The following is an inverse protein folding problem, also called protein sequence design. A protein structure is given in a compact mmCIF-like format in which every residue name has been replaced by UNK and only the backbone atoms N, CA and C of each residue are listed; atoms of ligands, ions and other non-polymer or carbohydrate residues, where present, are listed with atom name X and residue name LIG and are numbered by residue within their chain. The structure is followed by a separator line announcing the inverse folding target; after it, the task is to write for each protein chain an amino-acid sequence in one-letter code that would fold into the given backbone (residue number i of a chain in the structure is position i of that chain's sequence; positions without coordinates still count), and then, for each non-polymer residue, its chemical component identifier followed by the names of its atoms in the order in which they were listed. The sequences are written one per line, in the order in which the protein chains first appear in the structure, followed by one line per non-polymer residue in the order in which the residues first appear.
data_IF_231818108479
#
_entry.id   IF_231818108479
#
_cell.length_a   1.000
_cell.length_b   1.000
_cell.length_c   1.000
_cell.angle_alpha   90.00
_cell.angle_beta   90.00
_cell.angle_gamma   90.00
#
_symmetry.space_group_name_H-M   'P 1'
#
loop_
_entity.id
_entity.type
_entity.pdbx_description
1 polymer ?
#
# COMPACT_ATOMS: atom_id res chain seq x y z
N UNK A 1 30.89 -28.23 -34.51
CA UNK A 1 29.21 -28.10 -34.17
C UNK A 1 28.81 -26.57 -33.38
N UNK A 2 28.41 -26.08 -34.35
CA UNK A 2 27.33 -24.54 -33.61
C UNK A 2 26.01 -25.67 -33.34
N UNK A 3 26.53 -25.32 -31.94
CA UNK A 3 24.77 -25.60 -30.81
C UNK A 3 24.34 -24.23 -31.21
N UNK A 4 22.82 -24.96 -32.09
CA UNK A 4 21.66 -24.54 -32.20
C UNK A 4 21.20 -23.31 -30.76
N UNK A 5 21.46 -21.97 -30.44
CA UNK A 5 20.74 -21.69 -29.13
C UNK A 5 19.11 -21.47 -29.47
N UNK A 6 18.37 -21.70 -28.42
CA UNK A 6 16.93 -22.19 -28.66
C UNK A 6 16.42 -21.34 -27.79
N UNK A 7 15.88 -20.15 -27.78
CA UNK A 7 15.58 -19.26 -26.66
C UNK A 7 14.05 -19.59 -26.52
N UNK A 8 13.23 -19.72 -25.46
CA UNK A 8 11.75 -19.09 -25.24
C UNK A 8 11.33 -17.86 -25.96
N UNK A 9 10.08 -17.72 -26.35
CA UNK A 9 9.45 -16.33 -26.50
C UNK A 9 8.89 -15.72 -25.38
N UNK A 10 9.20 -14.46 -25.30
CA UNK A 10 9.12 -13.61 -26.28
C UNK A 10 10.68 -13.61 -26.98
N UNK A 11 11.23 -13.87 -28.17
CA UNK A 11 12.69 -13.11 -29.39
C UNK A 11 13.38 -11.07 -28.95
N UNK A 12 11.86 -10.47 -28.55
CA UNK A 12 12.08 -9.15 -28.16
C UNK A 12 13.12 -8.97 -27.51
N UNK A 13 14.30 -8.46 -27.38
CA UNK A 13 14.80 -8.05 -26.22
C UNK A 13 15.16 -6.67 -25.87
N UNK A 14 13.92 -5.92 -25.21
CA UNK A 14 13.94 -4.52 -25.03
C UNK A 14 15.48 -4.12 -24.25
N UNK A 15 16.10 -2.69 -23.70
CA UNK A 15 16.88 -2.72 -22.66
C UNK A 15 16.15 -2.55 -21.40
N UNK A 16 14.83 -2.95 -21.32
CA UNK A 16 14.41 -2.90 -20.12
C UNK A 16 14.34 -4.34 -19.28
N UNK A 17 14.77 -4.73 -17.90
CA UNK A 17 14.87 -5.86 -17.06
C UNK A 17 13.70 -5.58 -16.03
N UNK A 18 13.45 -6.80 -15.50
CA UNK A 18 12.39 -6.98 -14.18
C UNK A 18 13.27 -5.90 -13.08
N UNK A 19 14.54 -6.39 -12.94
CA UNK A 19 15.54 -6.29 -12.12
C UNK A 19 15.40 -4.66 -11.81
N UNK A 20 15.48 -3.71 -13.15
CA UNK A 20 15.73 -2.36 -13.33
C UNK A 20 14.37 -1.29 -12.90
N UNK A 21 13.74 -2.09 -13.38
CA UNK A 21 12.09 -2.05 -13.00
C UNK A 21 11.70 -1.62 -11.32
N UNK A 22 12.28 -3.05 -10.57
CA UNK A 22 12.29 -2.70 -9.45
C UNK A 22 12.62 -1.95 -9.04
N UNK A 23 13.98 -1.98 -8.86
CA UNK A 23 14.99 -1.08 -8.41
C UNK A 23 14.31 0.26 -8.40
N UNK A 24 13.91 0.56 -9.67
CA UNK A 24 13.30 2.10 -9.69
C UNK A 24 11.83 2.60 -8.92
N UNK A 25 11.57 1.19 -8.59
CA UNK A 25 10.03 1.53 -7.79
C UNK A 25 10.86 2.05 -6.18
N UNK A 26 11.59 0.73 -6.35
CA UNK A 26 12.25 1.31 -4.84
C UNK A 26 13.04 2.62 -4.78
N UNK A 27 13.77 3.53 -5.56
CA UNK A 27 14.26 4.65 -5.97
C UNK A 27 13.29 5.61 -5.37
N UNK A 28 11.90 5.33 -6.26
CA UNK A 28 10.27 6.02 -6.32
C UNK A 28 9.91 6.01 -4.28
N UNK A 29 9.98 5.21 -3.79
CA UNK A 29 9.74 4.87 -2.12
C UNK A 29 11.09 5.93 -1.37
N UNK A 30 11.72 6.13 -2.01
CA UNK A 30 13.13 6.81 -0.96
C UNK A 30 12.55 8.05 -0.25
N UNK A 31 11.64 8.79 -1.25
CA UNK A 31 11.44 10.25 -0.13
C UNK A 31 10.40 10.05 0.53
N UNK A 32 9.93 9.21 0.72
CA UNK A 32 8.37 8.39 1.46
C UNK A 32 9.21 7.87 2.57
N UNK A 33 10.32 6.89 2.69
CA UNK A 33 11.12 6.35 3.19
C UNK A 33 12.04 7.51 4.59
N UNK A 34 12.47 8.31 3.70
CA UNK A 34 13.06 10.10 4.37
C UNK A 34 12.24 10.64 5.14
N UNK A 35 10.75 10.75 4.60
CA UNK A 35 9.67 11.14 5.28
C UNK A 35 9.46 10.47 6.71
N UNK A 36 9.26 9.04 6.71
CA UNK A 36 8.74 8.09 7.52
C UNK A 36 9.99 8.29 8.91
N UNK A 37 11.19 8.63 8.14
CA UNK A 37 12.35 8.46 9.43
C UNK A 37 11.97 9.87 10.07
N UNK A 38 12.12 11.18 9.50
CA UNK A 38 12.05 12.09 10.18
C UNK A 38 10.89 12.10 10.81
N UNK A 39 9.88 11.93 10.45
CA UNK A 39 8.29 11.71 11.68
C UNK A 39 8.16 10.53 12.51
N UNK A 40 8.83 9.42 12.34
CA UNK A 40 8.64 8.41 13.08
C UNK A 40 10.21 7.82 13.97
N UNK A 41 11.05 8.49 13.28
CA UNK A 41 12.65 8.29 13.72
C UNK A 41 12.86 7.09 13.79
N UNK A 42 13.77 6.10 14.68
CA UNK A 42 13.92 5.26 15.45
C UNK A 42 12.71 3.91 15.08
N UNK A 43 11.81 3.95 14.99
CA UNK A 43 10.88 3.13 14.82
C UNK A 43 10.26 2.50 12.68
N UNK A 44 10.68 4.18 12.58
CA UNK A 44 10.70 3.70 11.45
C UNK A 44 11.83 2.93 10.75
N UNK A 45 12.88 3.09 10.92
CA UNK A 45 14.39 2.33 10.58
C UNK A 45 14.25 0.72 11.12
N UNK A 46 13.35 0.13 12.16
CA UNK A 46 13.55 -0.78 12.94
C UNK A 46 12.46 -2.04 12.25
N UNK A 47 11.25 -1.22 11.92
CA UNK A 47 10.03 -1.73 10.97
C UNK A 47 10.27 -2.06 10.23
N UNK A 48 11.46 -1.31 9.30
CA UNK A 48 11.36 -0.88 7.69
C UNK A 48 12.21 -2.34 7.38
N UNK A 49 13.79 -2.12 8.76
CA UNK A 49 14.81 -3.21 8.40
C UNK A 49 14.43 -4.72 9.02
N UNK A 50 13.16 -4.85 9.45
CA UNK A 50 13.45 -6.10 10.18
C UNK A 50 12.23 -6.62 8.97
N UNK A 51 11.44 -6.17 8.45
CA UNK A 51 10.47 -6.30 7.21
C UNK A 51 11.05 -6.93 6.35
N UNK A 52 12.28 -6.44 5.70
CA UNK A 52 12.99 -6.43 4.55
C UNK A 52 14.05 -7.52 5.06
N UNK A 53 14.74 -8.11 5.81
CA UNK A 53 15.02 -8.88 5.97
C UNK A 53 14.48 -10.12 6.31
N UNK A 54 13.17 -9.90 6.82
CA UNK A 54 12.32 -11.22 7.26
C UNK A 54 12.15 -11.35 5.64
N UNK A 55 11.40 -10.54 4.75
CA UNK A 55 10.92 -11.14 3.37
C UNK A 55 12.33 -11.59 2.65
N UNK A 56 13.62 -10.81 2.66
CA UNK A 56 14.21 -11.88 1.97
C UNK A 56 15.01 -13.48 2.55
N UNK A 57 15.03 -13.56 3.75
CA UNK A 57 14.86 -14.68 4.33
C UNK A 57 14.15 -15.57 4.26
N UNK A 58 13.02 -15.50 4.54
CA UNK A 58 11.96 -16.40 3.89
C UNK A 58 11.79 -16.59 2.04
N UNK A 59 11.83 -15.74 1.60
CA UNK A 59 12.01 -16.18 -0.32
C UNK A 59 13.20 -17.07 -0.32
N UNK A 60 14.46 -16.90 0.26
CA UNK A 60 15.65 -17.44 0.38
C UNK A 60 15.34 -19.20 0.96
N UNK A 61 14.84 -19.14 2.37
CA UNK A 61 14.35 -20.40 2.47
C UNK A 61 13.27 -20.98 1.53
N UNK A 62 12.82 -20.90 1.46
CA UNK A 62 11.34 -21.49 0.69
C UNK A 62 11.85 -21.48 -0.63
N UNK A 63 12.62 -20.68 -1.10
CA UNK A 63 13.30 -21.33 -2.74
C UNK A 63 13.93 -22.31 -2.69
N UNK A 64 14.92 -22.52 -1.97
CA UNK A 64 16.19 -23.23 -1.62
C UNK A 64 15.56 -24.36 -0.95
N UNK A 65 14.69 -24.66 0.06
CA UNK A 65 14.40 -25.59 0.72
C UNK A 65 13.18 -26.65 0.59
N UNK A 66 11.97 -25.63 0.44
CA UNK A 66 10.56 -25.89 -0.12
C UNK A 66 10.70 -26.27 -1.40
N UNK A 67 11.02 -25.21 -2.96
CA UNK A 67 10.59 -25.45 -3.90
C UNK A 67 11.97 -26.14 -4.49
N UNK A 68 12.97 -25.97 -4.11
CA UNK A 68 14.72 -26.53 -4.47
C UNK A 68 15.20 -25.79 -5.68
N UNK A 69 14.58 -24.89 -5.91
CA UNK A 69 15.14 -23.86 -7.25
C UNK A 69 15.96 -22.78 -6.72
N UNK A 70 17.18 -22.25 -7.73
CA UNK A 70 17.88 -21.33 -7.37
C UNK A 70 16.93 -19.92 -6.90
N UNK A 71 18.00 -19.51 -5.94
CA UNK A 71 17.33 -18.12 -5.46
C UNK A 71 17.09 -17.02 -6.11
N UNK A 72 16.18 -16.51 -6.10
CA UNK A 72 16.54 -15.25 -6.70
C UNK A 72 16.06 -13.97 -6.24
N UNK A 73 16.75 -13.75 -5.22
CA UNK A 73 16.73 -12.45 -4.41
C UNK A 73 17.11 -11.09 -4.73
N UNK A 74 18.11 -11.58 -5.82
CA UNK A 74 18.54 -10.12 -6.40
C UNK A 74 17.77 -9.85 -7.57
N UNK A 75 16.43 -10.06 -7.42
CA UNK A 75 15.65 -9.31 -8.54
C UNK A 75 15.23 -8.32 -8.08
N UNK A 76 14.78 -7.94 -6.61
CA UNK A 76 14.54 -6.53 -5.83
C UNK A 76 13.02 -6.66 -5.50
N UNK A 77 12.04 -8.00 -5.56
CA UNK A 77 10.96 -8.17 -5.45
C UNK A 77 10.55 -8.35 -4.43
N UNK A 78 10.92 -9.18 -3.24
CA UNK A 78 11.06 -9.31 -1.70
C UNK A 78 11.79 -8.31 -0.99
N UNK A 79 12.88 -7.51 -1.69
CA UNK A 79 12.63 -6.34 -1.28
C UNK A 79 11.85 -5.02 -1.32
N UNK A 80 11.17 -5.37 -2.39
CA UNK A 80 9.94 -4.39 -2.47
C UNK A 80 8.85 -4.62 -1.57
N UNK A 81 8.65 -6.10 -1.46
CA UNK A 81 7.59 -6.48 -0.96
C UNK A 81 7.83 -6.05 0.63
N UNK A 82 8.82 -6.44 1.41
CA UNK A 82 9.38 -5.82 2.51
C UNK A 82 9.28 -4.28 2.91
N UNK A 83 9.67 -3.15 1.56
CA UNK A 83 9.47 -1.74 2.47
C UNK A 83 7.86 -1.85 2.35
N UNK A 84 7.31 -2.58 1.94
CA UNK A 84 5.57 -2.19 1.61
C UNK A 84 5.18 -2.60 2.35
N UNK A 85 5.15 -3.49 3.18
CA UNK A 85 4.58 -4.04 4.23
C UNK A 85 4.80 -3.51 5.10
N UNK A 86 6.57 -2.95 5.27
CA UNK A 86 6.43 -1.85 6.58
C UNK A 86 5.81 -0.77 6.57
N UNK A 87 5.62 0.19 4.90
CA UNK A 87 4.74 1.10 4.96
C UNK A 87 3.30 0.99 5.33
N UNK A 88 2.97 -0.10 5.32
CA UNK A 88 1.08 -0.25 5.83
C UNK A 88 1.74 -0.72 7.13
N UNK A 89 2.62 -0.45 7.59
CA UNK A 89 2.35 -0.94 9.53
C UNK A 89 2.96 -0.13 10.29
N UNK A 90 1.99 0.18 11.93
CA UNK A 90 2.73 1.20 11.96
C UNK A 90 4.15 0.99 12.99
N UNK A 91 4.60 1.88 13.41
CA UNK A 91 6.28 2.12 13.79
C UNK A 91 6.63 1.39 14.53
N UNK A 92 5.50 1.01 15.90
CA UNK A 92 5.64 1.04 17.10
C UNK A 92 5.42 -1.17 17.09
N UNK A 93 5.25 -1.65 15.80
CA UNK A 93 4.78 -2.86 15.68
C UNK A 93 5.59 -3.43 15.96
N UNK A 94 5.57 -4.53 16.99
CA UNK A 94 6.58 -5.23 17.59
C UNK A 94 7.29 -6.60 16.57
N UNK A 95 8.51 -6.86 16.95
CA UNK A 95 9.65 -7.29 15.30
C UNK A 95 8.80 -8.66 15.54
N UNK A 96 8.42 -9.58 16.58
CA UNK A 96 7.37 -10.62 15.92
C UNK A 96 6.40 -10.81 15.11
N UNK A 97 5.95 -9.90 15.45
CA UNK A 97 4.37 -10.06 14.40
C UNK A 97 4.50 -9.18 12.90
N UNK A 98 5.96 -8.38 12.76
CA UNK A 98 5.99 -8.01 11.47
C UNK A 98 6.60 -9.39 10.40
N UNK A 99 7.83 -10.10 11.52
CA UNK A 99 8.26 -11.47 11.01
C UNK A 99 6.63 -12.50 10.32
N UNK A 100 6.12 -12.74 11.66
CA UNK A 100 5.03 -13.37 10.76
C UNK A 100 4.51 -12.51 9.77
N UNK A 101 4.29 -11.53 9.86
CA UNK A 101 3.10 -11.00 8.55
C UNK A 101 4.56 -10.93 7.32
N UNK A 102 5.67 -10.89 6.99
CA UNK A 102 6.18 -11.40 6.30
C UNK A 102 6.44 -12.50 5.78
N UNK A 103 6.46 -13.73 6.51
CA UNK A 103 6.15 -14.65 6.62
C UNK A 103 4.90 -15.28 5.47
N UNK A 104 3.68 -14.77 5.89
CA UNK A 104 2.37 -14.59 5.05
C UNK A 104 2.49 -14.70 3.76
N UNK A 105 3.28 -12.85 3.81
CA UNK A 105 3.37 -12.09 2.31
C UNK A 105 4.26 -12.81 1.66
N UNK A 106 5.15 -13.67 2.01
CA UNK A 106 6.12 -13.96 1.04
C UNK A 106 5.83 -15.59 0.42
N UNK A 107 5.18 -16.29 1.73
CA UNK A 107 5.40 -17.82 1.82
C UNK A 107 3.93 -17.94 1.12
N UNK A 108 2.47 -17.28 1.85
CA UNK A 108 1.29 -17.42 1.05
C UNK A 108 1.19 -16.25 0.15
N UNK A 109 1.64 -15.28 -0.38
CA UNK A 109 1.20 -14.57 -0.79
C UNK A 109 1.95 -14.04 -2.18
N UNK A 110 3.33 -14.54 -2.28
CA UNK A 110 4.13 -15.29 -3.70
C UNK A 110 4.44 -16.59 -4.14
N UNK A 111 5.31 -17.13 -2.70
CA UNK A 111 6.17 -18.40 -3.48
C UNK A 111 4.70 -19.82 -3.29
N UNK A 112 3.84 -19.83 -2.58
CA UNK A 112 2.54 -20.81 -2.55
C UNK A 112 1.54 -20.78 -4.25
N UNK A 113 2.15 -19.52 -4.98
CA UNK A 113 1.78 -19.62 -6.52
C UNK A 113 2.45 -19.75 -7.78
N UNK A 114 4.06 -20.20 -7.07
CA UNK A 114 5.12 -19.98 -7.96
C UNK A 114 6.19 -19.33 -8.37
N UNK A 115 5.97 -18.14 -7.15
CA UNK A 115 6.69 -16.92 -6.70
C UNK A 115 6.78 -15.88 -8.13
N UNK A 116 7.63 -15.13 -8.31
CA UNK A 116 7.48 -13.64 -9.02
C UNK A 116 6.70 -14.20 -10.32
N UNK A 117 5.19 -13.08 -10.76
CA UNK A 117 4.93 -13.35 -11.92
C UNK A 117 3.70 -14.26 -11.92
N UNK A 118 3.31 -15.17 -10.95
CA UNK A 118 2.69 -16.14 -10.84
C UNK A 118 1.95 -15.71 -9.46
N UNK A 119 2.07 -14.83 -8.95
CA UNK A 119 1.32 -14.52 -7.91
C UNK A 119 -0.14 -14.13 -8.26
N UNK A 120 -1.44 -14.06 -7.38
CA UNK A 120 -2.70 -13.86 -7.81
C UNK A 120 -3.09 -12.26 -7.04
N UNK A 121 -1.98 -12.13 -5.60
CA UNK A 121 -2.73 -11.04 -5.27
C UNK A 121 -1.42 -10.20 -5.02
N UNK A 122 -1.54 -9.16 -4.47
CA UNK A 122 0.08 -8.29 -4.14
C UNK A 122 0.36 -8.75 -2.59
N UNK A 123 1.85 -9.34 -2.78
CA UNK A 123 1.90 -10.24 -1.48
C UNK A 123 2.03 -9.17 -0.10
N UNK A 124 2.67 -7.97 -0.33
CA UNK A 124 2.58 -6.99 0.59
C UNK A 124 1.26 -6.93 1.41
N UNK A 125 0.14 -6.67 0.33
CA UNK A 125 -1.19 -6.80 1.33
C UNK A 125 -2.30 -8.03 1.88
N UNK A 126 -1.86 -8.87 1.01
CA UNK A 126 -1.73 -10.20 1.42
C UNK A 126 -1.25 -10.21 3.39
N UNK A 127 0.10 -10.20 3.28
CA UNK A 127 0.76 -9.90 4.60
C UNK A 127 0.19 -9.08 5.76
N UNK A 128 -0.71 -7.36 5.10
CA UNK A 128 -0.96 -6.40 5.88
C UNK A 128 -2.28 -6.77 6.47
N UNK A 129 -3.25 -7.26 5.56
CA UNK A 129 -4.75 -7.84 5.82
C UNK A 129 -4.86 -9.09 6.80
N UNK A 130 -3.84 -9.67 6.56
CA UNK A 130 -3.38 -10.91 7.48
C UNK A 130 -3.18 -10.49 8.85
N UNK A 131 -2.53 -9.89 9.20
CA UNK A 131 -1.88 -8.80 10.57
C UNK A 131 -2.90 -8.22 10.95
N UNK A 132 -3.49 -7.05 10.14
CA UNK A 132 -5.12 -6.55 10.88
C UNK A 132 -6.14 -7.53 10.85
N UNK A 133 -6.57 -9.00 10.90
CA UNK A 133 -7.68 -9.33 11.15
C UNK A 133 -6.46 -10.31 12.21
N UNK A 134 -5.75 -11.08 12.14
CA UNK A 134 -5.43 -11.76 13.30
C UNK A 134 -4.30 -11.24 14.81
N UNK A 135 -3.97 -9.20 14.49
CA UNK A 135 -3.30 -8.66 15.38
C UNK A 135 -4.18 -7.18 15.49
N UNK A 136 -5.48 -7.02 15.70
CA UNK A 136 -5.76 -6.24 15.09
C UNK A 136 -5.72 -4.87 16.18
N UNK A 137 -5.56 -5.20 17.57
CA UNK A 137 -5.19 -4.04 18.42
C UNK A 137 -3.79 -3.28 18.51
N UNK A 138 -2.90 -4.20 17.70
CA UNK A 138 -1.40 -3.93 17.40
C UNK A 138 -1.30 -3.21 16.56
N UNK A 139 -2.17 -3.58 15.25
CA UNK A 139 -2.51 -3.00 13.70
C UNK A 139 -3.15 -1.59 14.08
N UNK A 140 -3.66 -1.47 14.72
CA UNK A 140 -4.85 -0.04 15.08
C UNK A 140 -4.35 0.42 15.95
N UNK A 141 -3.37 0.53 16.68
CA UNK A 141 -2.09 1.83 17.91
C UNK A 141 -1.49 2.08 16.83
N UNK A 142 -1.47 3.77 16.81
CA UNK A 142 -0.74 4.50 15.64
C UNK A 142 -0.52 5.26 16.78
N UNK A 143 0.90 5.40 16.56
CA UNK A 143 1.79 6.43 16.79
C UNK A 143 1.94 7.54 16.19
N UNK A 144 2.21 8.64 17.14
CA UNK A 144 1.82 10.35 16.16
C UNK A 144 3.64 10.48 16.02
N UNK A 145 3.49 11.69 15.21
CA UNK A 145 4.79 12.31 14.69
C UNK A 145 5.73 12.36 15.79
N UNK A 146 6.43 11.79 16.35
CA UNK A 146 7.35 13.01 17.50
C UNK A 146 8.97 13.00 16.78
N UNK A 147 8.84 12.57 15.67
CA UNK A 147 10.59 12.60 15.25
C UNK A 147 11.34 11.48 16.28
N UNK A 148 12.84 11.96 15.85
CA UNK A 148 13.98 10.80 16.75
C UNK A 148 13.80 10.92 18.21
N UNK A 149 12.69 12.09 18.86
CA UNK A 149 12.45 12.63 20.34
C UNK A 149 11.62 11.08 20.68
N UNK A 150 10.90 10.64 20.13
CA UNK A 150 10.07 9.58 19.94
C UNK A 150 11.11 8.39 20.44
N UNK A 151 10.45 7.67 21.68
CA UNK A 151 11.22 6.00 21.86
C UNK A 151 10.16 5.19 20.96
N UNK A 152 10.90 3.61 20.58
CA UNK A 152 10.09 2.75 19.94
C UNK A 152 9.29 2.14 20.71
N UNK A 153 9.36 1.35 22.11
CA UNK A 153 8.49 0.69 23.09
C UNK A 153 7.68 1.70 23.64
N UNK A 154 8.00 3.11 24.20
CA UNK A 154 7.18 3.95 24.63
C UNK A 154 6.84 5.18 23.82
N UNK A 155 5.97 4.75 22.45
CA UNK A 155 5.58 5.45 21.78
C UNK A 155 4.32 6.27 21.78
N UNK A 156 3.99 7.55 21.79
CA UNK A 156 2.78 8.39 22.53
C UNK A 156 2.01 7.66 21.36
N UNK A 157 0.23 6.78 21.42
CA UNK A 157 -0.52 6.41 20.37
C UNK A 157 -1.78 8.00 20.27
N UNK A 158 -2.30 8.15 19.28
CA UNK A 158 -3.45 8.80 18.68
C UNK A 158 -4.39 8.05 17.95
N UNK A 159 -5.25 8.58 17.62
CA UNK A 159 -6.19 8.35 16.81
C UNK A 159 -5.86 8.74 15.18
N UNK A 160 -6.15 7.55 14.04
CA UNK A 160 -5.82 8.39 12.82
C UNK A 160 -7.05 9.84 12.59
N UNK A 161 -6.75 10.69 11.59
CA UNK A 161 -7.97 11.19 11.50
C UNK A 161 -9.56 10.67 10.66
N UNK A 162 -9.15 9.29 10.26
CA UNK A 162 -10.17 8.58 9.66
C UNK A 162 -11.01 8.06 11.21
N UNK A 163 -10.06 7.52 11.70
CA UNK A 163 -10.75 6.91 12.96
C UNK A 163 -11.56 7.84 14.04
N UNK A 164 -11.06 9.28 13.98
CA UNK A 164 -11.75 10.43 15.13
C UNK A 164 -12.71 11.04 14.21
N UNK A 165 -12.79 10.67 12.54
CA UNK A 165 -14.15 10.49 11.93
C UNK A 165 -15.16 10.10 12.46
N UNK A 166 -14.75 8.75 12.33
CA UNK A 166 -15.65 7.87 12.56
C UNK A 166 -15.94 7.66 13.78
N UNK A 167 -15.87 8.09 14.69
CA UNK A 167 -16.16 8.29 16.73
C UNK A 167 -16.55 9.17 16.41
N UNK A 168 -16.78 10.67 15.60
CA UNK A 168 -17.34 11.97 15.48
C UNK A 168 -18.56 11.16 15.21
N UNK A 169 -18.67 10.81 14.06
CA UNK A 169 -19.66 10.08 13.70
C UNK A 169 -21.02 9.36 14.36
N UNK A 170 -20.27 8.53 14.77
CA UNK A 170 -20.94 7.79 15.50
C UNK A 170 -21.61 8.22 17.21
N UNK A 171 -20.36 9.38 17.75
CA UNK A 171 -21.54 10.00 18.50
C UNK A 171 -22.18 11.10 18.52
N UNK A 172 -22.30 11.26 17.16
CA UNK A 172 -23.21 12.00 16.58
C UNK A 172 -22.87 13.64 16.69
N UNK A 173 -21.91 13.75 16.74
CA UNK A 173 -21.07 15.01 16.06
C UNK A 173 -20.84 15.48 14.89
N UNK A 174 -21.30 16.57 14.31
CA UNK A 174 -21.17 16.83 13.39
C UNK A 174 -19.48 16.78 12.58
N UNK A 175 -19.39 16.55 10.84
CA UNK A 175 -18.32 16.11 10.29
C UNK A 175 -17.64 17.97 10.38
N UNK A 176 -18.23 18.96 9.73
CA UNK A 176 -18.13 20.13 9.49
C UNK A 176 -17.72 20.69 11.04
N UNK A 177 -18.08 20.34 11.93
CA UNK A 177 -17.05 20.93 13.28
C UNK A 177 -16.17 20.48 13.84
N UNK A 178 -16.22 19.04 13.88
CA UNK A 178 -14.74 18.02 13.59
C UNK A 178 -13.72 18.88 12.96
N UNK A 179 -14.26 19.09 11.42
CA UNK A 179 -12.75 19.31 10.73
C UNK A 179 -12.68 20.87 10.77
N UNK A 180 -13.57 21.28 11.42
CA UNK A 180 -12.93 23.13 11.75
C UNK A 180 -12.70 23.31 13.38
N UNK A 181 -12.75 22.35 14.00
CA UNK A 181 -11.84 22.17 15.43
C UNK A 181 -10.34 22.88 15.52
N UNK A 182 -9.63 23.64 16.15
CA UNK A 182 -8.59 23.96 16.33
C UNK A 182 -7.53 22.46 16.86
N UNK A 183 -7.79 21.41 17.22
CA UNK A 183 -7.68 20.28 17.76
C UNK A 183 -7.35 19.19 16.37
N UNK A 184 -8.22 19.46 15.50
CA UNK A 184 -8.01 18.55 14.59
C UNK A 184 -7.00 19.16 13.26
N UNK A 185 -6.38 17.91 12.94
CA UNK A 185 -5.14 18.21 12.18
C UNK A 185 -5.29 18.48 10.69
N UNK A 186 -5.16 19.74 10.42
CA UNK A 186 -5.45 20.31 8.99
C UNK A 186 -4.79 20.16 8.08
N UNK A 187 -5.58 20.29 6.89
CA UNK A 187 -4.84 19.87 5.73
C UNK A 187 -3.41 19.71 5.14
N UNK A 188 -2.94 21.00 5.77
CA UNK A 188 -1.57 21.05 5.39
C UNK A 188 -0.53 20.12 6.28
N UNK A 189 -1.08 19.64 7.23
CA UNK A 189 -0.31 18.85 7.90
C UNK A 189 -0.80 17.23 7.63
N UNK A 190 -1.86 16.88 7.25
CA UNK A 190 -2.19 16.22 6.27
C UNK A 190 -1.37 15.72 5.16
N UNK A 191 -1.29 16.85 4.73
CA UNK A 191 -0.18 16.92 3.03
C UNK A 191 1.18 16.54 3.23
N UNK A 192 2.06 17.29 4.67
CA UNK A 192 3.04 17.30 5.28
C UNK A 192 3.59 16.06 5.41
N UNK A 193 3.20 15.07 6.40
CA UNK A 193 2.46 14.16 7.07
C UNK A 193 2.68 13.86 8.73
N UNK A 194 2.50 15.66 9.02
CA UNK A 194 2.55 15.59 10.43
C UNK A 194 1.19 15.01 11.34
N UNK A 195 0.93 13.63 11.34
CA UNK A 195 -0.09 12.73 11.38
C UNK A 195 0.07 11.77 12.22
N UNK A 196 -0.79 11.08 12.91
CA UNK A 196 -0.77 9.58 13.03
C UNK A 196 -1.17 8.77 12.09
N UNK A 197 -0.55 7.69 11.66
CA UNK A 197 -0.56 6.81 10.83
C UNK A 197 0.10 5.61 10.37
N UNK A 198 0.29 5.02 9.19
CA UNK A 198 0.80 4.07 8.85
C UNK A 198 2.29 4.54 8.38
N UNK A 199 3.55 4.25 8.64
CA UNK A 199 4.66 4.47 7.99
C UNK A 199 4.70 5.48 6.77
N UNK A 200 4.32 4.40 5.52
CA UNK A 200 4.02 5.06 4.10
C UNK A 200 3.07 5.90 3.73
N UNK A 201 1.85 5.89 4.62
CA UNK A 201 1.10 6.69 4.35
C UNK A 201 1.06 8.15 5.13
N UNK A 202 1.85 8.38 5.74
CA UNK A 202 1.91 9.95 6.19
C UNK A 202 2.33 10.92 5.24
N UNK A 203 3.11 10.34 4.67
CA UNK A 203 3.64 12.09 3.81
C UNK A 203 3.29 11.81 2.20
N UNK A 204 1.98 12.57 2.14
CA UNK A 204 1.29 12.11 0.69
C UNK A 204 2.07 13.21 -0.55
N UNK A 205 2.64 13.91 0.11
CA UNK A 205 3.71 15.65 -0.84
C UNK A 205 4.95 14.07 -1.36
N UNK A 206 5.53 13.09 -0.56
CA UNK A 206 6.52 12.21 -1.10
C UNK A 206 6.20 11.10 -1.96
N UNK A 207 4.61 10.70 -1.76
CA UNK A 207 4.20 9.78 -2.47
C UNK A 207 4.44 10.22 -3.98
N UNK A 208 3.70 11.17 -3.98
CA UNK A 208 3.07 12.00 -5.20
C UNK A 208 5.29 12.24 -5.98
N UNK A 209 5.64 13.15 -5.31
CA UNK A 209 6.87 12.81 -5.79
C UNK A 209 7.31 11.26 -6.43
N UNK A 210 7.24 10.28 -5.80
CA UNK A 210 7.77 8.98 -6.12
C UNK A 210 6.82 9.16 -7.41
N UNK A 211 5.21 9.09 -7.20
CA UNK A 211 4.71 8.98 -8.25
C UNK A 211 4.94 9.59 -9.98
N UNK A 212 5.10 10.97 -9.72
CA UNK A 212 6.10 11.58 -10.52
C UNK A 212 7.28 11.06 -11.49
N UNK A 213 8.35 10.54 -10.67
CA UNK A 213 8.97 9.75 -10.85
C UNK A 213 9.17 8.46 -11.96
N UNK A 214 8.17 7.45 -11.47
CA UNK A 214 7.59 6.45 -11.90
C UNK A 214 7.10 7.09 -13.40
N UNK A 215 6.11 7.75 -13.40
CA UNK A 215 5.63 8.11 -14.62
C UNK A 215 6.46 8.86 -15.29
N UNK A 216 7.59 9.72 -15.16
CA UNK A 216 8.59 10.29 -15.93
C UNK A 216 9.25 9.05 -16.42
N UNK A 217 9.82 8.15 -15.91
CA UNK A 217 11.03 6.68 -16.03
C UNK A 217 9.67 5.65 -16.77
N UNK A 218 8.56 5.70 -17.29
CA UNK A 218 7.52 5.32 -17.74
C UNK A 218 7.56 3.69 -16.92
N UNK A 219 7.76 3.39 -15.64
CA UNK A 219 7.64 2.08 -14.68
C UNK A 219 6.20 2.11 -14.87
N UNK A 220 4.93 2.95 -14.63
CA UNK A 220 4.05 2.77 -14.64
C UNK A 220 2.87 3.41 -15.30
N UNK A 221 1.35 3.63 -15.79
CA UNK A 221 1.02 4.31 -16.68
C UNK A 221 -0.35 4.68 -15.80
N UNK A 222 -0.37 5.98 -15.97
CA UNK A 222 -1.46 6.70 -15.04
C UNK A 222 -2.49 6.61 -15.26
N UNK A 223 -3.08 5.56 -15.68
CA UNK A 223 -4.58 5.05 -15.50
C UNK A 223 -5.09 4.60 -14.26
N UNK A 224 -4.35 3.76 -13.67
CA UNK A 224 -5.25 3.02 -12.50
C UNK A 224 -4.78 4.32 -11.18
N UNK A 225 -4.14 4.93 -11.01
CA UNK A 225 -3.79 6.04 -10.14
C UNK A 225 -4.96 7.22 -10.29
N UNK A 226 -5.01 7.54 -11.49
CA UNK A 226 -5.90 8.82 -11.81
C UNK A 226 -7.22 8.11 -11.73
N UNK A 227 -7.60 6.99 -12.05
CA UNK A 227 -8.89 6.85 -12.12
C UNK A 227 -9.47 6.45 -10.71
N UNK A 228 -8.73 5.75 -9.92
CA UNK A 228 -8.82 5.84 -8.07
C UNK A 228 -9.08 7.19 -7.43
N UNK A 229 -8.13 8.15 -8.00
CA UNK A 229 -8.64 9.59 -7.22
C UNK A 229 -9.40 9.84 -8.01
N UNK A 230 -9.94 9.93 -9.42
CA UNK A 230 -11.42 10.76 -9.87
C UNK A 230 -12.46 10.15 -9.13
N UNK A 231 -12.59 8.54 -9.16
CA UNK A 231 -13.43 8.56 -8.31
C UNK A 231 -13.95 8.43 -6.77
N UNK A 232 -12.53 8.48 -6.25
CA UNK A 232 -12.86 8.98 -4.54
C UNK A 232 -13.58 10.41 -4.55
N UNK A 233 -12.59 11.52 -5.81
CA UNK A 233 -12.94 12.22 -5.44
C UNK A 233 -14.56 12.88 -6.03
N UNK A 234 -14.88 12.45 -7.14
CA UNK A 234 -16.62 12.16 -7.06
C UNK A 234 -17.70 11.55 -6.27
N UNK A 235 -16.96 10.72 -5.75
CA UNK A 235 -17.88 9.61 -5.09
C UNK A 235 -18.36 10.52 -3.65
N UNK A 236 -17.40 10.68 -3.05
CA UNK A 236 -16.96 11.15 -1.60
C UNK A 236 -17.71 12.79 -2.01
N UNK A 237 -17.27 13.29 -2.68
CA UNK A 237 -17.93 14.59 -3.35
C UNK A 237 -19.50 14.90 -3.57
N UNK A 238 -20.17 13.65 -4.04
CA UNK A 238 -21.50 13.49 -3.98
C UNK A 238 -21.71 13.33 -2.25
N UNK A 239 -21.43 12.42 -2.03
CA UNK A 239 -21.73 12.18 -1.07
C UNK A 239 -21.83 13.38 0.37
N UNK A 240 -20.82 14.44 0.66
CA UNK A 240 -20.60 14.93 0.96
C UNK A 240 -21.58 15.94 0.29
N UNK A 241 -22.09 16.34 -0.85
CA UNK A 241 -23.21 17.30 -1.43
C UNK A 241 -24.89 16.68 -0.26
N UNK A 242 -24.84 15.38 -0.88
CA UNK A 242 -26.17 14.50 0.08
C UNK A 242 -26.29 15.08 1.57
N UNK A 243 -24.91 14.83 2.08
CA UNK A 243 -25.00 15.64 3.72
C UNK A 243 -23.97 15.96 4.22
N UNK A 244 -23.58 17.22 4.07
CA UNK A 244 -22.11 17.71 4.61
C UNK A 244 -21.81 17.45 6.03
N UNK A 245 -23.26 17.42 7.00
CA UNK A 245 -22.65 17.40 8.27
C UNK A 245 -22.19 15.92 8.47
N UNK A 246 -22.50 14.53 7.80
CA UNK A 246 -22.05 13.61 8.20
C UNK A 246 -21.38 12.69 7.13
N UNK A 247 -20.94 13.48 6.17
CA UNK A 247 -19.59 12.99 5.01
C UNK A 247 -18.97 13.78 5.01
N UNK A 248 -17.36 13.93 5.05
CA UNK A 248 -15.73 14.40 5.20
C UNK A 248 -15.70 14.78 3.45
N UNK A 249 -15.21 15.79 3.57
CA UNK A 249 -15.29 16.39 1.62
C UNK A 249 -13.87 15.05 0.90
N UNK A 250 -14.16 15.62 -0.14
CA UNK A 250 -12.91 14.93 -1.04
C UNK A 250 -11.63 14.76 -0.88
N UNK A 251 -11.45 16.17 -0.59
CA UNK A 251 -9.66 15.95 0.08
C UNK A 251 -9.34 15.62 0.94
N UNK A 252 -10.06 15.81 2.35
CA UNK A 252 -10.04 14.38 3.18
C UNK A 252 -9.93 13.22 3.13
N UNK A 253 -11.05 12.56 1.87
CA UNK A 253 -10.67 11.07 1.56
C UNK A 253 -9.57 10.94 0.83
N UNK A 254 -8.80 11.85 0.16
CA UNK A 254 -7.23 11.67 -0.60
C UNK A 254 -6.28 11.44 0.29
N UNK A 255 -5.84 12.45 1.17
CA UNK A 255 -4.86 12.47 2.23
C UNK A 255 -5.10 11.70 3.16
N UNK A 256 -6.18 11.22 3.43
CA UNK A 256 -6.24 10.46 4.70
C UNK A 256 -6.15 9.24 4.37
N UNK A 257 -5.72 8.02 5.14
CA UNK A 257 -5.17 6.58 4.95
C UNK A 257 -3.97 6.27 4.05
N UNK A 258 -4.05 4.90 3.85
CA UNK A 258 -3.35 4.42 2.99
C UNK A 258 -3.77 4.90 1.15
N UNK A 259 -4.33 5.79 1.06
CA UNK A 259 -5.01 5.72 -0.39
C UNK A 259 -3.99 5.94 -1.25
N UNK A 260 -2.82 7.27 -1.06
CA UNK A 260 -2.22 7.89 -1.96
C UNK A 260 -0.97 6.36 -2.00
N UNK A 261 -0.15 5.61 -1.02
CA UNK A 261 0.77 4.35 -1.59
C UNK A 261 -0.27 3.23 -1.85
N UNK A 262 -1.67 2.90 -1.18
CA UNK A 262 -2.55 2.02 -2.48
C UNK A 262 -2.34 1.98 -3.63
N UNK A 263 -2.74 3.70 -4.05
CA UNK A 263 -3.38 3.87 -5.52
C UNK A 263 -2.08 3.71 -6.54
N UNK A 264 -0.65 4.17 -5.54
CA UNK A 264 0.27 5.03 -6.51
C UNK A 264 1.58 3.24 -6.75
N UNK A 265 1.26 2.55 -5.51
CA UNK A 265 2.39 1.11 -5.32
C UNK A 265 1.60 -0.26 -5.21
N UNK A 266 0.87 0.40 -5.35
CA UNK A 266 -0.07 -1.05 -4.73
C UNK A 266 -0.78 -1.80 -5.98
N UNK A 267 -1.61 -0.70 -6.10
CA UNK A 267 -2.80 -0.99 -7.42
C UNK A 267 -2.20 -1.57 -8.99
N UNK A 268 -1.14 -0.57 -8.85
CA UNK A 268 0.22 -0.77 -9.90
C UNK A 268 0.75 -1.72 -10.25
N UNK A 269 1.09 -3.09 -9.18
CA UNK A 269 1.78 -3.73 -9.25
C UNK A 269 1.55 -4.79 -10.90
N UNK A 270 2.42 -5.07 -10.99
CA UNK A 270 2.78 -5.65 -12.78
C UNK A 270 2.10 -6.96 -12.94
N UNK A 271 1.96 -7.75 -11.82
CA UNK A 271 2.01 -8.96 -12.02
C UNK A 271 0.10 -9.26 -11.46
N UNK A 272 -0.53 -8.28 -10.84
CA UNK A 272 -1.69 -7.93 -10.48
C UNK A 272 -2.49 -7.31 -11.36
N UNK A 273 -2.17 -6.53 -11.59
CA UNK A 273 -2.76 -5.06 -12.51
C UNK A 273 -3.63 -5.60 -13.83
N UNK A 274 -4.55 -5.36 -14.36
CA UNK A 274 -4.88 -5.39 -15.92
C UNK A 274 -4.23 -4.67 -16.68
N UNK A 275 -3.83 -5.09 -18.23
CA UNK A 275 -2.43 -5.06 -18.86
C UNK A 275 -3.07 -3.69 -19.96
N UNK A 276 -4.93 -4.02 -20.35
CA UNK A 276 -5.46 -2.93 -20.91
C UNK A 276 -6.03 -1.99 -20.51
N UNK A 277 -6.11 -0.79 -21.13
CA UNK A 277 -5.88 0.62 -20.83
C UNK A 277 -7.78 0.27 -20.21
N UNK A 278 -8.63 -0.28 -21.03
CA UNK A 278 -9.81 0.10 -20.41
C UNK A 278 -9.92 -0.62 -19.08
N UNK A 279 -9.20 -1.90 -19.27
CA UNK A 279 -9.23 -2.93 -17.55
C UNK A 279 -8.37 -1.95 -16.75
N UNK A 280 -7.69 -1.43 -17.00
CA UNK A 280 -6.98 -0.37 -15.79
C UNK A 280 -8.10 1.02 -15.39
N UNK A 281 -9.28 1.41 -16.06
CA UNK A 281 -9.95 2.40 -15.82
C UNK A 281 -10.53 1.88 -15.13
N UNK A 282 -11.22 0.66 -15.34
CA UNK A 282 -12.35 -0.19 -15.04
C UNK A 282 -12.08 -0.62 -13.46
N UNK A 283 -10.89 -1.10 -13.37
CA UNK A 283 -10.02 -1.59 -11.96
C UNK A 283 -9.73 -0.18 -11.08
N UNK A 284 -9.48 0.42 -11.43
CA UNK A 284 -9.04 1.46 -10.94
C UNK A 284 -10.27 2.18 -10.04
N UNK A 285 -11.65 2.47 -10.97
CA UNK A 285 -13.54 2.93 -10.66
C UNK A 285 -13.22 2.08 -9.28
N UNK A 286 -13.14 0.77 -9.58
CA UNK A 286 -13.97 -0.34 -8.46
C UNK A 286 -13.39 -0.41 -7.77
N UNK A 287 -12.27 -0.11 -7.34
CA UNK A 287 -10.96 0.10 -6.09
C UNK A 287 -11.54 1.35 -5.26
N UNK A 288 -11.85 2.79 -6.43
CA UNK A 288 -11.95 3.84 -5.82
C UNK A 288 -13.54 3.82 -4.86
N UNK A 289 -14.21 2.98 -5.64
CA UNK A 289 -15.87 3.10 -5.39
C UNK A 289 -15.91 2.45 -3.92
N UNK A 290 -15.16 0.86 -3.94
CA UNK A 290 -15.11 0.33 -2.69
C UNK A 290 -14.47 0.83 -1.54
N UNK A 291 -13.61 1.47 -2.08
CA UNK A 291 -12.80 2.33 -1.02
C UNK A 291 -13.00 3.21 0.17
N UNK A 292 -14.04 3.74 -0.83
CA UNK A 292 -15.24 5.16 -0.07
C UNK A 292 -16.22 4.16 0.47
N UNK A 293 -16.87 3.31 -0.15
CA UNK A 293 -18.01 2.53 0.69
C UNK A 293 -17.48 1.83 1.63
N UNK A 294 -15.98 0.72 1.72
CA UNK A 294 -15.59 0.60 3.21
C UNK A 294 -15.17 1.70 4.37
N UNK A 295 -15.02 2.79 3.56
CA UNK A 295 -14.56 3.66 4.57
C UNK A 295 -15.24 4.64 5.36
N UNK A 296 -16.54 4.54 4.73
CA UNK A 296 -18.05 5.51 5.09
C UNK A 296 -18.79 4.04 5.88
N UNK A 297 -19.25 3.07 5.12
CA UNK A 297 -20.27 2.31 5.71
C UNK A 297 -19.48 0.89 6.50
N UNK A 298 -17.95 0.76 6.33
CA UNK A 298 -17.77 -1.27 7.21
C UNK A 298 -17.16 -0.46 8.11
N UNK A 299 -16.91 -1.12 8.51
CA UNK A 299 -16.59 -1.50 10.06
C UNK A 299 -15.08 -0.62 10.12
N UNK A 300 -13.98 -0.91 9.11
CA UNK A 300 -12.92 -0.69 9.33
C UNK A 300 -12.12 0.67 8.69
N UNK A 301 -11.37 1.53 9.08
CA UNK A 301 -11.15 3.18 9.02
C UNK A 301 -10.83 3.00 7.56
N UNK A 302 -9.53 2.01 7.43
CA UNK A 302 -8.89 1.75 6.05
C UNK A 302 -9.61 0.50 5.36
N UNK A 303 -10.13 1.41 4.04
CA UNK A 303 -10.37 0.30 2.96
C UNK A 303 -10.02 -0.09 1.89
N UNK A 304 -8.53 1.22 1.97
CA UNK A 304 -7.99 0.34 0.40
C UNK A 304 -7.29 -1.00 -0.12
N UNK A 305 -6.90 -1.42 0.93
CA UNK A 305 -6.25 -2.70 1.09
C UNK A 305 -7.22 -3.74 0.57
N UNK A 306 -8.70 -4.01 1.27
CA UNK A 306 -9.30 -5.11 1.27
C UNK A 306 -9.99 -4.60 -0.06
N UNK A 307 -10.54 -3.25 -0.50
CA UNK A 307 -10.86 -2.65 -2.01
C UNK A 307 -9.85 -3.30 -3.01
N UNK A 308 -8.51 -3.06 -3.11
CA UNK A 308 -7.34 -3.65 -4.38
C UNK A 308 -7.79 -5.09 -4.20
N UNK A 309 -7.91 -6.16 -2.99
CA UNK A 309 -7.84 -7.37 -2.92
C UNK A 309 -9.22 -7.91 -3.41
N UNK A 310 -9.71 -7.35 -2.78
CA UNK A 310 -11.27 -7.89 -3.89
C UNK A 310 -11.38 -7.62 -5.71
N UNK A 311 -10.82 -6.44 -5.51
CA UNK A 311 -10.90 -6.16 -7.92
C UNK A 311 -10.10 -6.96 -7.71
N UNK A 312 -8.96 -7.51 -6.98
CA UNK A 312 -7.86 -8.69 -7.73
C UNK A 312 -8.53 -9.89 -8.34
N UNK A 313 -9.60 -10.73 -7.04
CA UNK A 313 -10.26 -12.08 -6.87
C UNK A 313 -11.16 -11.67 -8.59
N UNK A 314 -11.94 -10.38 -8.69
CA UNK A 314 -12.66 -10.13 -9.60
C UNK A 314 -12.43 -10.68 -10.73
N UNK A 315 -10.78 -10.45 -11.54
CA UNK A 315 -10.15 -10.67 -12.48
C UNK A 315 -10.40 -11.81 -13.12
N UNK A 316 -9.99 -13.02 -11.76
CA UNK A 316 -9.67 -14.09 -11.92
C UNK A 316 -11.01 -14.95 -11.91
N UNK A 317 -12.00 -14.36 -11.01
CA UNK A 317 -13.37 -15.14 -11.68
C UNK A 317 -14.01 -14.98 -12.68
N UNK A 318 -13.57 -13.99 -14.32
CA UNK A 318 -14.17 -13.64 -15.02
C UNK A 318 -13.44 -15.26 -16.21
N UNK A 319 -14.35 -15.81 -16.72
CA UNK A 319 -13.25 -16.38 -18.02
C UNK A 319 -12.28 -15.79 -18.83
N UNK A 320 -11.56 -15.71 -19.03
CA UNK A 320 -10.48 -15.09 -20.09
C UNK A 320 -11.18 -15.59 -21.46
N UNK A 321 -12.17 -14.88 -21.82
CA UNK A 321 -12.42 -14.61 -23.60
C UNK A 321 -10.72 -14.40 -24.06
N UNK A 322 -10.13 -14.76 -24.56
CA UNK A 322 -9.04 -14.99 -25.45
C UNK A 322 -9.80 -14.41 -27.05
N UNK A 323 -9.71 -13.48 -27.46
CA UNK A 323 -10.07 -13.27 -28.52
C UNK A 323 -9.00 -12.49 -29.35
#
# INVERSE_FOLDING_TARGET
MNKLLISPSPHVHSGDSIEKNMYGVLIALIPAFICSVLFFGMGAIIVTLTSVVACLFFEYVIQKFLLKQQPTIFDGSALITGVLLAFNVPSNLPVWIIVIGALVAIGIGKMSFGGLGCNIFNPALVGRVFLLISFPVQMTTWPLAQGFAGSYIDAQTGATPLAMLKEAVKSGQSVTDLLSAESFIGYKNMLIGNMGGSLGEVAALALLIGFAYMLFRKIITWHIPVSIFVTVIVFSGILNLCNPSLYAGPVFHLLSGGLMLGAIFMATDYVTSPMSNKGMIIYGIGIGLLTVVIRVFGAYPEGMSFAILIMLINRYCKPVRFA
#
